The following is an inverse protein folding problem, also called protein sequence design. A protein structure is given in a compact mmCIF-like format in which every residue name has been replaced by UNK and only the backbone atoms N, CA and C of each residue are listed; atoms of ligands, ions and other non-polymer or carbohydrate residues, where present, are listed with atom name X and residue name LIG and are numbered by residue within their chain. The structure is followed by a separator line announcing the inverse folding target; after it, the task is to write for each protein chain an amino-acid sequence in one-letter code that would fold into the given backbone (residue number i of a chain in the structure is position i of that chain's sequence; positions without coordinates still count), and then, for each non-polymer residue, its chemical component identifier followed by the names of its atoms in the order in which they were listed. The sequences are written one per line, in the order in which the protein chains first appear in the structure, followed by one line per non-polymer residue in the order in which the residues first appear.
data_IF_409939729454
#
_entry.id   IF_409939729454
#
_cell.length_a   1.000
_cell.length_b   1.000
_cell.length_c   1.000
_cell.angle_alpha   90.00
_cell.angle_beta   90.00
_cell.angle_gamma   90.00
#
_symmetry.space_group_name_H-M   'P 1'
#
loop_
_entity.id
_entity.type
_entity.pdbx_description
1 polymer ?
#
# COMPACT_ATOMS: atom_id res chain seq x y z
N UNK A 1 19.93 -32.33 -36.47
CA UNK A 1 18.31 -32.29 -35.88
C UNK A 1 18.75 -30.71 -34.86
N UNK A 2 19.05 -29.91 -35.01
CA UNK A 2 19.01 -29.06 -34.22
C UNK A 2 17.69 -28.45 -33.40
N UNK A 3 17.32 -28.63 -32.63
CA UNK A 3 15.77 -28.17 -31.73
C UNK A 3 15.76 -26.75 -31.03
N UNK A 4 15.61 -25.91 -31.56
CA UNK A 4 15.64 -24.43 -31.71
C UNK A 4 14.29 -24.27 -29.84
N UNK A 5 14.99 -24.35 -28.91
CA UNK A 5 14.00 -24.04 -27.47
C UNK A 5 13.59 -22.53 -28.06
N UNK A 6 12.25 -22.24 -28.32
CA UNK A 6 10.91 -21.14 -27.85
C UNK A 6 11.52 -20.30 -26.49
N UNK A 7 11.91 -19.73 -25.60
CA UNK A 7 11.46 -19.71 -24.61
C UNK A 7 10.22 -18.72 -24.68
N UNK A 8 9.33 -19.11 -23.83
CA UNK A 8 8.21 -18.34 -24.40
C UNK A 8 8.30 -17.74 -22.73
N UNK A 9 8.51 -16.06 -23.03
CA UNK A 9 8.15 -14.90 -21.57
C UNK A 9 7.02 -14.72 -21.61
N UNK A 10 6.60 -15.45 -20.72
CA UNK A 10 5.13 -15.11 -20.23
C UNK A 10 4.96 -13.88 -19.57
N UNK A 11 4.84 -12.72 -20.62
CA UNK A 11 4.39 -11.40 -20.08
C UNK A 11 2.83 -11.56 -18.91
N UNK A 12 3.14 -11.82 -17.64
CA UNK A 12 2.47 -11.02 -16.81
C UNK A 12 1.23 -10.32 -16.85
N UNK A 13 0.38 -9.79 -17.51
CA UNK A 13 -0.74 -9.20 -18.15
C UNK A 13 -1.17 -8.87 -16.35
N UNK A 14 -0.92 -7.99 -15.37
CA UNK A 14 -1.72 -7.89 -14.21
C UNK A 14 -3.10 -7.58 -14.73
N UNK A 15 -3.84 -8.70 -14.38
CA UNK A 15 -5.42 -8.44 -14.33
C UNK A 15 -5.47 -6.78 -14.45
N UNK A 16 -6.73 -5.86 -15.10
CA UNK A 16 -7.41 -4.79 -14.91
C UNK A 16 -7.94 -4.27 -14.00
N UNK A 17 -8.41 -3.48 -13.84
CA UNK A 17 -9.84 -3.29 -12.77
C UNK A 17 -10.68 -4.34 -13.16
N UNK A 18 -11.70 -4.50 -12.15
CA UNK A 18 -12.99 -5.15 -12.52
C UNK A 18 -13.86 -3.79 -13.00
N UNK A 19 -15.15 -4.13 -13.93
CA UNK A 19 -16.17 -3.08 -13.98
C UNK A 19 -16.84 -2.40 -13.06
N UNK A 20 -16.23 -2.54 -12.10
CA UNK A 20 -16.66 -1.56 -10.86
C UNK A 20 -15.67 -0.30 -10.76
N UNK A 21 -14.31 -0.87 -11.42
CA UNK A 21 -13.12 0.60 -11.63
C UNK A 21 -12.27 0.04 -10.24
N UNK A 22 -12.64 -1.54 -9.65
CA UNK A 22 -11.43 -1.71 -8.16
C UNK A 22 -10.87 -2.79 -8.67
N UNK A 23 -9.68 -2.52 -8.14
CA UNK A 23 -8.54 -3.70 -8.33
C UNK A 23 -8.61 -4.90 -7.45
N UNK A 24 -8.54 -5.91 -7.60
CA UNK A 24 -9.15 -7.03 -6.79
C UNK A 24 -7.39 -7.59 -6.54
N UNK A 25 -7.35 -7.96 -5.30
CA UNK A 25 -5.89 -8.54 -4.69
C UNK A 25 -6.49 -9.80 -3.34
N UNK A 26 -6.53 -10.81 -3.39
CA UNK A 26 -6.62 -11.46 -1.74
C UNK A 26 -8.02 -11.18 -1.35
N UNK A 27 -7.51 -10.75 -0.58
CA UNK A 27 -9.13 -10.72 0.31
C UNK A 27 -9.84 -8.78 0.51
N UNK A 28 -8.66 -8.22 -0.69
CA UNK A 28 -8.90 -6.79 -0.57
C UNK A 28 -8.91 -6.25 -2.06
N UNK A 29 -10.04 -5.35 -2.06
CA UNK A 29 -9.82 -4.20 -3.21
C UNK A 29 -9.13 -2.87 -2.84
N UNK A 30 -8.90 -2.57 -4.35
CA UNK A 30 -8.52 -1.32 -4.18
C UNK A 30 -9.04 -0.07 -5.22
N UNK A 31 -8.99 1.53 -4.89
CA UNK A 31 -9.35 2.14 -5.94
C UNK A 31 -8.80 3.21 -6.13
N UNK A 32 -8.20 4.08 -7.02
CA UNK A 32 -7.84 5.56 -7.15
C UNK A 32 -8.87 6.13 -7.51
N UNK A 33 -10.20 6.22 -6.94
CA UNK A 33 -11.72 6.69 -7.17
C UNK A 33 -11.42 8.55 -6.56
N UNK A 34 -11.24 8.52 -5.87
CA UNK A 34 -10.77 10.17 -4.94
C UNK A 34 -9.20 10.96 -5.80
N UNK A 35 -8.93 10.31 -6.85
CA UNK A 35 -8.29 11.23 -7.22
C UNK A 35 -6.86 11.51 -7.14
N UNK A 36 -6.01 12.14 -7.91
CA UNK A 36 -4.86 12.75 -7.55
C UNK A 36 -3.53 11.74 -7.84
N UNK A 37 -3.59 10.39 -7.90
CA UNK A 37 -2.68 9.56 -8.32
C UNK A 37 -3.54 8.40 -9.30
N UNK A 38 -3.46 7.52 -9.87
CA UNK A 38 -3.58 6.39 -10.84
C UNK A 38 -2.85 5.23 -10.63
N UNK A 39 -3.98 3.79 -10.24
CA UNK A 39 -3.15 2.87 -10.30
C UNK A 39 -2.82 1.69 -11.40
N UNK A 40 -2.17 1.23 -11.87
CA UNK A 40 -1.47 0.85 -13.00
C UNK A 40 -1.72 -0.83 -12.96
N UNK A 41 -1.47 -1.34 -11.97
CA UNK A 41 -1.17 -3.30 -11.39
C UNK A 41 -1.70 -3.38 -9.92
N UNK A 42 -2.16 -4.20 -9.85
CA UNK A 42 -2.30 -4.86 -8.73
C UNK A 42 -2.43 -6.51 -8.52
N UNK A 43 -1.60 -7.36 -7.90
CA UNK A 43 -1.59 -8.63 -7.64
C UNK A 43 -1.09 -8.97 -6.66
N UNK A 44 -1.14 -10.44 -6.60
CA UNK A 44 -0.80 -10.92 -4.78
C UNK A 44 -1.77 -11.41 -4.73
N UNK A 45 -1.88 -12.02 -2.94
CA UNK A 45 -2.62 -12.52 -2.26
C UNK A 45 -2.63 -11.74 -0.72
N UNK A 46 -2.28 -10.64 -0.63
CA UNK A 46 -1.92 -9.99 0.70
C UNK A 46 -0.99 -10.56 1.83
N UNK A 47 -0.68 -11.90 1.69
CA UNK A 47 -0.04 -12.56 2.76
C UNK A 47 1.33 -12.39 2.82
N UNK A 48 2.22 -13.11 4.06
CA UNK A 48 3.32 -12.63 3.80
C UNK A 48 4.42 -13.30 3.02
N UNK A 49 4.57 -14.22 2.92
CA UNK A 49 4.67 -14.72 1.31
C UNK A 49 4.29 -14.68 -0.21
N UNK A 50 3.32 -13.88 0.04
CA UNK A 50 3.05 -13.48 -1.45
C UNK A 50 1.91 -11.85 -1.32
N UNK A 51 2.83 -11.03 -0.85
CA UNK A 51 2.44 -9.63 -0.79
C UNK A 51 1.34 -9.27 -1.91
N UNK A 52 0.52 -8.41 -1.13
CA UNK A 52 -0.28 -7.34 -2.33
C UNK A 52 1.14 -6.18 -3.05
N UNK A 53 1.28 -6.40 -4.48
CA UNK A 53 1.82 -5.90 -5.25
C UNK A 53 1.25 -4.60 -5.99
N UNK A 54 0.88 -3.42 -5.53
CA UNK A 54 0.49 -2.13 -6.17
C UNK A 54 0.98 -1.02 -6.83
N UNK A 55 1.09 -1.62 -7.90
CA UNK A 55 2.14 -0.37 -8.56
C UNK A 55 0.75 0.72 -8.92
N UNK A 56 1.36 2.00 -9.06
CA UNK A 56 0.78 3.60 -8.67
C UNK A 56 1.64 4.59 -9.59
N UNK A 57 0.80 5.52 -10.50
CA UNK A 57 1.59 6.61 -10.61
C UNK A 57 0.52 7.84 -9.63
N UNK A 58 1.59 8.47 -9.20
CA UNK A 58 1.39 9.97 -8.23
C UNK A 58 1.69 11.20 -9.47
N UNK A 59 0.87 11.96 -9.77
CA UNK A 59 0.35 12.83 -10.41
C UNK A 59 0.64 14.34 -9.93
N UNK A 60 0.54 14.07 -8.75
CA UNK A 60 0.64 15.41 -7.76
C UNK A 60 1.29 15.24 -6.40
N UNK A 61 2.07 16.48 -5.91
CA UNK A 61 2.60 16.36 -4.51
C UNK A 61 1.96 16.60 -3.61
N UNK A 62 0.66 16.38 -3.67
CA UNK A 62 -0.45 16.72 -2.88
C UNK A 62 -0.64 15.36 -2.11
N UNK A 63 -0.87 15.12 -0.53
CA UNK A 63 -1.49 14.04 -0.08
C UNK A 63 -3.14 13.38 -0.98
N UNK A 64 -2.76 12.21 -1.26
CA UNK A 64 -3.66 11.34 -2.33
C UNK A 64 -4.43 10.14 -1.18
N UNK A 65 -5.72 9.98 -1.48
CA UNK A 65 -6.36 9.08 -0.82
C UNK A 65 -6.75 7.33 -1.53
N UNK A 66 -6.10 6.41 -0.90
CA UNK A 66 -6.17 5.02 -1.48
C UNK A 66 -7.69 4.43 -0.83
N UNK A 67 -7.99 3.87 -1.62
CA UNK A 67 -9.23 3.78 -0.62
C UNK A 67 -9.42 1.74 -1.24
N UNK A 68 -9.53 1.21 -0.02
CA UNK A 68 -9.40 -0.27 0.40
C UNK A 68 -10.75 -0.85 0.82
N UNK A 69 -10.80 -1.94 0.74
CA UNK A 69 -12.18 -2.98 0.66
C UNK A 69 -12.23 -4.06 1.10
N UNK A 70 -12.67 -4.59 2.04
CA UNK A 70 -12.68 -6.32 2.24
C UNK A 70 -13.58 -6.26 1.36
N UNK A 71 -13.10 -7.69 0.63
CA UNK A 71 -14.21 -8.40 -0.27
C UNK A 71 -14.81 -9.51 0.50
N UNK A 72 -15.79 -9.62 1.00
CA UNK A 72 -16.42 -10.50 1.92
C UNK A 72 -16.10 -10.92 3.33
N UNK A 73 -16.63 -11.83 4.44
CA UNK A 73 -16.17 -12.18 5.46
C UNK A 73 -14.60 -11.96 5.57
N UNK A 74 -14.20 -11.08 5.95
CA UNK A 74 -13.12 -11.08 6.71
C UNK A 74 -12.88 -11.92 7.89
N UNK A 75 -12.47 -12.65 8.33
CA UNK A 75 -12.12 -13.73 9.78
C UNK A 75 -11.88 -12.53 10.87
N UNK A 76 -12.20 -11.35 11.18
CA UNK A 76 -11.48 -9.87 11.67
C UNK A 76 -10.73 -10.53 13.15
N UNK A 77 -11.48 -11.34 13.47
CA UNK A 77 -11.19 -12.73 15.07
C UNK A 77 -10.28 -13.17 15.18
N UNK A 78 -10.02 -13.92 13.88
CA UNK A 78 -8.74 -15.34 13.50
C UNK A 78 -7.42 -15.04 14.45
N UNK A 79 -7.22 -15.23 15.50
CA UNK A 79 -5.44 -15.00 15.93
C UNK A 79 -4.58 -16.16 15.13
N UNK A 80 -4.74 -16.35 14.50
CA UNK A 80 -3.61 -17.39 13.31
C UNK A 80 -3.17 -16.45 12.65
N UNK A 81 -2.43 -16.18 12.71
CA UNK A 81 -1.20 -15.56 11.16
C UNK A 81 -1.92 -16.51 10.31
N UNK A 82 -1.65 -17.90 9.96
CA UNK A 82 -1.62 -18.76 8.91
C UNK A 82 -3.25 -18.66 8.24
N UNK A 83 -4.18 -17.53 8.81
CA UNK A 83 -5.45 -17.87 8.69
C UNK A 83 -5.68 -16.42 7.59
N UNK A 84 -4.80 -15.43 7.34
CA UNK A 84 -4.71 -14.36 6.87
C UNK A 84 -5.45 -13.14 7.22
N UNK A 85 -5.87 -13.28 8.45
CA UNK A 85 -7.13 -12.96 9.70
C UNK A 85 -6.36 -11.30 9.97
N UNK A 86 -6.63 -10.62 9.13
CA UNK A 86 -6.85 -8.65 9.30
C UNK A 86 -5.05 -8.68 9.80
N UNK A 87 -4.33 -9.45 8.54
CA UNK A 87 -3.45 -8.67 8.14
C UNK A 87 -3.31 -8.81 6.70
N UNK A 88 -2.86 -7.47 6.06
CA UNK A 88 -2.65 -6.82 4.56
C UNK A 88 -1.24 -6.73 4.43
N UNK A 89 -0.40 -7.68 4.23
CA UNK A 89 0.77 -7.36 3.70
C UNK A 89 1.02 -6.68 1.75
N UNK A 90 1.73 -5.54 1.99
CA UNK A 90 1.55 -4.67 0.37
C UNK A 90 2.73 -4.22 0.46
N UNK A 91 3.16 -4.39 -0.71
CA UNK A 91 4.39 -3.43 -1.55
C UNK A 91 3.44 -2.43 -2.57
N UNK A 92 3.95 -1.23 -2.40
CA UNK A 92 3.34 -0.38 -3.15
C UNK A 92 4.90 0.19 -3.83
N UNK A 93 4.86 0.26 -5.19
CA UNK A 93 6.03 1.08 -6.39
C UNK A 93 4.51 2.08 -5.94
N UNK A 94 5.68 3.13 -6.29
CA UNK A 94 5.38 4.50 -7.26
C UNK A 94 6.29 5.18 -7.34
N UNK A 95 5.70 5.68 -8.94
CA UNK A 95 5.99 6.34 -9.94
C UNK A 95 5.40 7.98 -9.16
N UNK A 96 6.69 9.01 -9.36
CA UNK A 96 6.72 9.53 -8.78
C UNK A 96 6.43 10.80 -10.61
N UNK A 97 5.28 11.22 -10.76
CA UNK A 97 5.17 11.94 -11.73
C UNK A 97 4.70 13.24 -11.70
N UNK A 98 4.64 14.31 -10.23
CA UNK A 98 4.69 14.93 -9.89
C UNK A 98 5.04 16.16 -9.91
N UNK A 99 6.17 16.31 -11.40
CA UNK A 99 7.36 17.17 -11.77
C UNK A 99 7.92 17.69 -10.42
N UNK A 100 8.11 17.05 -9.06
CA UNK A 100 8.73 17.55 -8.05
C UNK A 100 9.29 16.64 -7.59
N UNK A 101 10.71 17.05 -6.79
CA UNK A 101 11.76 15.96 -6.28
C UNK A 101 10.61 15.88 -4.72
N UNK A 102 10.39 14.28 -4.22
CA UNK A 102 10.02 13.84 -2.66
C UNK A 102 11.55 13.77 -2.03
N UNK A 103 11.71 14.34 -0.70
CA UNK A 103 12.25 14.26 0.55
C UNK A 103 11.54 13.81 1.60
N UNK A 104 10.43 13.39 1.85
CA UNK A 104 10.02 11.98 2.75
C UNK A 104 8.51 11.48 2.39
N UNK A 105 8.27 10.45 2.72
CA UNK A 105 6.84 10.67 2.36
C UNK A 105 5.91 9.74 3.53
N UNK A 106 4.80 10.25 3.80
CA UNK A 106 4.18 9.96 4.89
C UNK A 106 3.07 9.06 4.32
N UNK A 107 2.56 8.21 5.40
CA UNK A 107 1.32 7.30 5.31
C UNK A 107 0.40 7.40 6.39
N UNK A 108 -0.72 7.75 6.23
CA UNK A 108 -1.82 7.78 7.12
C UNK A 108 -2.90 6.71 6.87
N UNK A 109 -3.06 5.69 8.28
CA UNK A 109 -4.45 5.26 8.20
C UNK A 109 -5.77 5.60 8.77
N UNK A 110 -6.95 5.65 8.00
CA UNK A 110 -8.07 5.83 8.48
C UNK A 110 -8.85 4.86 8.15
N UNK A 111 -9.95 4.63 9.63
CA UNK A 111 -10.99 3.81 9.15
C UNK A 111 -12.09 4.77 8.78
N UNK A 112 -12.51 5.95 8.87
CA UNK A 112 -13.23 7.00 8.42
C UNK A 112 -12.40 8.06 7.99
N UNK A 113 -13.04 8.06 6.59
CA UNK A 113 -12.24 9.37 5.66
C UNK A 113 -12.22 10.70 6.53
N UNK A 114 -11.25 11.24 6.29
CA UNK A 114 -10.43 12.74 6.98
C UNK A 114 -10.33 12.61 8.33
N UNK A 115 -10.55 10.81 8.99
CA UNK A 115 -9.90 11.12 10.67
C UNK A 115 -8.89 10.46 10.80
N UNK A 116 -7.82 10.46 10.88
CA UNK A 116 -6.89 10.12 11.45
C UNK A 116 -7.03 8.34 12.49
N UNK A 117 -6.82 7.45 12.25
CA UNK A 117 -7.04 6.21 12.64
C UNK A 117 -6.11 6.24 14.08
N UNK A 118 -6.70 5.23 15.24
CA UNK A 118 -6.30 5.64 16.52
C UNK A 118 -6.14 4.16 16.85
N UNK A 119 -5.54 4.00 18.02
CA UNK A 119 -5.35 2.67 18.75
C UNK A 119 -6.66 1.61 18.92
N UNK A 120 -7.67 2.75 19.19
CA UNK A 120 -9.53 1.53 19.46
C UNK A 120 -10.03 1.26 18.51
N UNK A 121 -9.77 1.96 17.63
CA UNK A 121 -10.22 1.25 16.01
C UNK A 121 -10.33 0.06 15.49
N UNK A 122 -9.05 -0.49 15.71
CA UNK A 122 -8.50 -1.67 15.30
C UNK A 122 -7.57 -1.91 14.05
N UNK A 123 -7.19 -0.60 13.37
CA UNK A 123 -6.98 -0.15 12.22
C UNK A 123 -5.32 -0.01 12.28
N UNK A 124 -4.24 -0.21 12.25
CA UNK A 124 -2.79 -0.16 12.09
C UNK A 124 -2.24 -0.35 11.82
N UNK A 125 -0.45 0.25 11.24
CA UNK A 125 0.81 -0.36 11.09
C UNK A 125 1.32 -1.26 11.71
N UNK A 126 1.13 -2.28 11.62
CA UNK A 126 2.27 -3.50 12.50
C UNK A 126 2.02 -3.62 14.01
N UNK A 127 0.31 -3.00 14.66
CA UNK A 127 0.11 -2.93 16.07
C UNK A 127 0.47 -4.74 16.42
N UNK A 128 0.35 -5.90 15.87
CA UNK A 128 0.98 -7.04 16.17
C UNK A 128 2.64 -6.80 16.66
N UNK A 129 2.84 -6.41 15.94
CA UNK A 129 4.66 -6.40 16.04
C UNK A 129 5.29 -7.66 15.71
N UNK A 130 5.04 -8.03 14.92
CA UNK A 130 5.01 -9.12 13.82
C UNK A 130 6.31 -9.32 13.01
N UNK A 131 7.36 -8.85 13.22
CA UNK A 131 9.05 -8.24 13.11
C UNK A 131 8.87 -7.37 12.28
N UNK A 132 10.34 -6.13 12.58
CA UNK A 132 10.58 -5.39 12.12
C UNK A 132 10.87 -5.22 10.72
N UNK A 133 11.36 -6.37 10.04
CA UNK A 133 11.36 -6.63 8.41
C UNK A 133 10.52 -6.40 7.64
N UNK A 134 9.76 -6.08 7.72
CA UNK A 134 8.40 -6.00 6.81
C UNK A 134 8.03 -4.60 6.48
N UNK A 135 8.34 -3.48 7.34
CA UNK A 135 8.20 -1.49 6.92
C UNK A 135 9.45 -1.67 6.63
N UNK A 136 9.21 -0.74 5.32
CA UNK A 136 10.49 -0.22 4.28
C UNK A 136 10.50 0.59 3.51
N UNK A 137 11.78 1.30 2.64
CA UNK A 137 11.83 1.78 1.45
C UNK A 137 12.73 1.42 0.80
N UNK A 138 12.73 1.48 -0.84
CA UNK A 138 14.01 1.05 -1.62
C UNK A 138 14.50 2.87 -1.68
N UNK A 139 14.13 3.86 -1.37
CA UNK A 139 14.76 5.54 -1.76
C UNK A 139 14.86 5.99 -0.23
N UNK A 140 13.81 5.98 0.80
CA UNK A 140 13.87 6.60 2.04
C UNK A 140 15.20 5.35 3.31
N UNK A 141 16.07 5.78 3.76
CA UNK A 141 16.94 5.16 4.57
C UNK A 141 16.32 4.98 5.51
N UNK A 142 15.38 5.80 6.44
CA UNK A 142 15.03 5.75 8.08
C UNK A 142 13.28 5.94 7.60
N UNK A 143 12.72 5.37 8.87
CA UNK A 143 11.11 4.99 9.01
C UNK A 143 11.26 5.56 10.38
N UNK A 144 9.75 6.44 10.62
CA UNK A 144 9.27 6.73 11.77
C UNK A 144 8.00 6.31 11.84
N UNK A 145 7.49 5.30 13.28
CA UNK A 145 6.24 4.82 12.93
C UNK A 145 5.85 5.61 14.56
N UNK A 146 4.78 6.94 13.92
CA UNK A 146 4.26 7.45 14.91
C UNK A 146 2.74 6.91 15.74
N UNK A 147 2.80 5.87 16.69
CA UNK A 147 1.99 5.32 17.02
C UNK A 147 0.99 6.19 17.51
N UNK A 148 1.03 7.21 18.45
CA UNK A 148 0.14 7.63 19.01
C UNK A 148 0.27 9.62 18.49
N UNK A 149 -1.40 10.05 19.18
CA UNK A 149 -2.75 9.50 18.72
C UNK A 149 -2.89 9.01 17.38
N UNK A 150 -2.00 8.67 16.70
CA UNK A 150 -2.27 8.73 15.19
C UNK A 150 -1.78 7.32 14.37
N UNK A 151 -2.16 6.43 13.68
CA UNK A 151 -1.75 5.78 12.71
C UNK A 151 -1.11 5.95 11.40
N UNK A 152 0.25 6.63 11.55
CA UNK A 152 1.15 7.12 10.75
C UNK A 152 2.50 6.17 10.66
N UNK A 153 2.98 6.74 9.54
CA UNK A 153 4.50 6.07 8.85
C UNK A 153 5.22 7.05 8.11
N UNK A 154 6.07 7.60 8.51
CA UNK A 154 7.20 8.40 7.99
C UNK A 154 8.27 8.10 7.47
N UNK A 155 8.23 8.14 6.06
CA UNK A 155 9.57 7.44 5.35
C UNK A 155 10.96 9.04 4.91
N UNK A 156 11.95 8.95 5.65
CA UNK A 156 12.78 10.14 5.37
C UNK A 156 14.46 9.58 5.11
N UNK A 157 15.11 10.44 5.00
CA UNK A 157 16.56 10.67 4.77
C UNK A 157 17.03 9.56 3.57
N UNK A 158 16.28 10.63 2.58
CA UNK A 158 16.16 9.92 1.42
C UNK A 158 15.72 10.89 0.16
N UNK A 159 15.26 10.56 -1.40
CA UNK A 159 15.03 11.68 -2.24
C UNK A 159 14.51 10.84 -3.37
N UNK A 160 13.62 10.97 -4.05
CA UNK A 160 12.84 10.45 -5.27
C UNK A 160 12.65 11.74 -6.13
N UNK A 161 13.27 11.49 -7.08
CA UNK A 161 13.63 12.76 -8.35
C UNK A 161 12.17 12.83 -9.06
N UNK A 162 11.67 13.32 -9.62
CA UNK A 162 10.52 13.25 -10.69
C UNK A 162 11.18 12.51 -12.07
N UNK A 163 9.90 11.31 -12.19
CA UNK A 163 9.99 10.64 -13.19
C UNK A 163 10.70 9.00 -12.85
N UNK A 164 11.03 9.65 -11.27
CA UNK A 164 11.49 8.13 -11.01
C UNK A 164 10.47 7.57 -9.94
N UNK A 165 11.13 6.04 -9.50
CA UNK A 165 10.19 4.56 -8.66
C UNK A 165 10.85 5.07 -7.08
N UNK A 166 9.58 4.69 -6.41
CA UNK A 166 10.03 4.07 -4.96
C UNK A 166 9.21 3.24 -4.81
N UNK A 167 9.56 1.92 -3.85
CA UNK A 167 8.83 0.65 -3.48
C UNK A 167 8.55 0.91 -2.41
N UNK A 168 7.69 1.14 -1.02
CA UNK A 168 7.26 1.05 -0.07
C UNK A 168 6.91 -0.11 0.08
N UNK A 169 7.14 -1.03 1.45
CA UNK A 169 6.52 -2.20 1.93
C UNK A 169 5.79 -2.11 3.26
N UNK A 170 4.82 -2.25 3.32
CA UNK A 170 3.52 -1.76 4.14
C UNK A 170 3.25 -3.15 4.85
N UNK A 171 3.41 -3.47 6.30
CA UNK A 171 1.94 -4.34 6.88
C UNK A 171 0.90 -3.47 7.39
N UNK A 172 0.05 -3.57 6.94
CA UNK A 172 -1.61 -3.32 7.61
C UNK A 172 -2.32 -3.99 8.31
N UNK A 173 -2.66 -3.56 9.43
CA UNK A 173 -3.41 -4.74 10.73
C UNK A 173 -4.90 -4.21 10.69
N UNK A 174 -5.82 -4.92 9.93
CA UNK A 174 -7.41 -4.38 9.89
C UNK A 174 -7.98 -5.23 10.79
N UNK A 175 -8.98 -5.31 11.65
CA UNK A 175 -9.54 -5.49 12.97
C UNK A 175 -10.59 -4.67 12.89
N UNK A 176 -10.83 -3.92 12.10
CA UNK A 176 -12.06 -2.50 11.84
C UNK A 176 -13.18 -3.31 12.07
N UNK A 177 -14.36 -2.87 12.05
CA UNK A 177 -15.87 -2.95 12.00
C UNK A 177 -15.88 -3.17 10.33
N UNK A 178 -15.31 -2.14 9.99
CA UNK A 178 -16.13 -1.19 8.93
C UNK A 178 -15.69 -2.24 7.64
N UNK A 179 -16.00 -2.31 6.42
CA UNK A 179 -15.31 -2.88 5.28
C UNK A 179 -14.65 -2.01 4.21
N UNK A 180 -14.23 -1.10 4.60
CA UNK A 180 -13.90 0.31 3.61
C UNK A 180 -12.96 1.15 4.95
N UNK A 181 -11.16 1.51 4.48
CA UNK A 181 -10.51 1.93 5.28
C UNK A 181 -9.61 2.94 3.97
N UNK A 182 -9.03 4.07 4.25
CA UNK A 182 -8.87 4.65 3.77
C UNK A 182 -6.82 4.56 4.06
N UNK A 183 -5.92 4.59 3.03
CA UNK A 183 -4.44 4.92 3.10
C UNK A 183 -4.50 6.13 2.26
N UNK A 184 -4.42 7.40 3.57
CA UNK A 184 -3.43 8.36 2.55
C UNK A 184 -2.31 8.33 2.90
N UNK A 185 -1.56 8.90 1.43
CA UNK A 185 -0.28 8.85 0.90
C UNK A 185 0.28 10.46 0.67
N UNK A 186 1.00 10.77 1.05
CA UNK A 186 1.57 12.33 1.93
C UNK A 186 2.87 12.48 0.83
N UNK A 187 3.77 12.61 -0.15
CA UNK A 187 4.78 13.36 -0.63
C UNK A 187 5.32 14.67 -0.14
N UNK A 188 6.66 14.74 0.20
CA UNK A 188 6.72 16.25 0.77
C UNK A 188 7.94 16.55 -0.34
N UNK A 189 7.39 17.47 -0.28
CA UNK A 189 8.97 18.04 -1.14
C UNK A 189 9.93 19.36 -0.59
N UNK A 190 11.07 19.45 -0.76
CA UNK A 190 12.00 20.19 -0.07
C UNK A 190 11.57 21.83 0.69
N UNK A 191 10.55 21.99 0.44
CA UNK A 191 10.18 23.35 1.14
C UNK A 191 8.26 23.25 1.79
N UNK A 192 8.36 22.01 1.99
CA UNK A 192 6.93 21.93 2.58
C UNK A 192 6.60 21.59 4.10
#
# INVERSE_FOLDING_TARGET
MSITAFLLSAALLGAGPGDDGRWQAGQYSFSDELGGFRIQAVSGTGSRSDPVLLRQELYTASAVVLVIRTTGEVPRYAYDERAGAGYLFIEIETLNASNLPWVEFEFELQEMRGISSVYGDGLSFDQRNVGSAQIGSSAFATHDRKFEPYDRLLFQSGTVDAGHSVTFRLLITDLTPKPVFYLVQDPRIPAS
#
